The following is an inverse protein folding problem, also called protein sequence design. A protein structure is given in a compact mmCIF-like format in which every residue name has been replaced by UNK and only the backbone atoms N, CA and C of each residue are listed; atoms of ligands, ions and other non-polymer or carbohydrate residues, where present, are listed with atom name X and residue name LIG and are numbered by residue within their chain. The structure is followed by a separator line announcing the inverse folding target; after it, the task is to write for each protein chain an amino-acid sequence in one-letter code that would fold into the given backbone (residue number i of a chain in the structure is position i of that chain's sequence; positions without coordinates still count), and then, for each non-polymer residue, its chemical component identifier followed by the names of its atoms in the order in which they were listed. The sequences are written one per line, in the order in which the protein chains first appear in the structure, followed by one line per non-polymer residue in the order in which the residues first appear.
data_IF_664498124711
#
_entry.id   IF_664498124711
#
_cell.length_a   1.000
_cell.length_b   1.000
_cell.length_c   1.000
_cell.angle_alpha   90.00
_cell.angle_beta   90.00
_cell.angle_gamma   90.00
#
_symmetry.space_group_name_H-M   'P 1'
#
loop_
_entity.id
_entity.type
_entity.pdbx_description
1 polymer ?
#
# COMPACT_ATOMS: atom_id res chain seq x y z
N UNK A 1 9.83 -4.93 5.94
CA UNK A 1 9.85 -4.29 4.58
C UNK A 1 11.02 -2.80 4.48
N UNK A 2 11.17 -3.45 2.85
CA UNK A 2 12.28 -2.43 2.95
C UNK A 2 11.16 -0.73 2.32
N UNK A 3 11.92 0.01 2.17
CA UNK A 3 11.54 1.86 2.14
C UNK A 3 12.08 2.13 1.20
N UNK A 4 11.41 2.67 0.09
CA UNK A 4 11.93 3.74 -0.72
C UNK A 4 11.26 4.96 -0.88
N UNK A 5 11.74 5.95 -0.11
CA UNK A 5 11.53 6.89 -0.02
C UNK A 5 12.16 8.25 -0.79
N UNK A 6 12.60 7.81 -1.87
CA UNK A 6 13.21 8.48 -3.21
C UNK A 6 12.02 9.79 -3.51
N UNK A 7 10.97 9.48 -3.10
CA UNK A 7 10.06 10.44 -4.32
C UNK A 7 9.51 11.38 -2.93
N UNK A 8 9.59 10.91 -1.60
CA UNK A 8 9.34 12.14 -0.99
C UNK A 8 10.30 12.81 -0.27
N UNK A 9 11.41 12.60 -0.71
CA UNK A 9 12.61 13.19 0.17
C UNK A 9 12.97 14.25 -1.19
N UNK A 10 12.48 13.82 -2.55
CA UNK A 10 12.58 14.92 -3.38
C UNK A 10 11.83 16.15 -3.23
N UNK A 11 10.71 15.69 -2.98
CA UNK A 11 9.37 16.64 -2.40
C UNK A 11 9.69 17.33 -1.29
N UNK A 12 10.24 17.03 -0.51
CA UNK A 12 10.99 17.72 0.84
C UNK A 12 12.24 18.18 0.43
N UNK A 13 13.01 18.00 -0.59
CA UNK A 13 14.11 19.21 -1.07
C UNK A 13 13.65 20.05 -1.85
N UNK A 14 12.22 19.77 -2.57
CA UNK A 14 11.74 20.84 -3.43
C UNK A 14 12.28 20.46 -5.03
N UNK A 15 13.10 19.26 -5.24
CA UNK A 15 13.36 18.56 -6.47
C UNK A 15 12.43 18.79 -7.58
N UNK A 16 12.87 19.07 -8.97
CA UNK A 16 12.19 18.63 -9.81
C UNK A 16 12.12 17.26 -10.25
N UNK A 17 10.84 17.38 -11.48
CA UNK A 17 11.07 15.69 -11.52
C UNK A 17 10.06 14.52 -11.01
N UNK A 18 9.99 14.48 -9.47
CA UNK A 18 8.75 13.77 -9.22
C UNK A 18 7.95 13.02 -9.50
N UNK A 19 7.14 13.72 -10.77
CA UNK A 19 6.60 13.33 -11.71
C UNK A 19 7.55 12.10 -13.12
N UNK A 20 8.46 12.22 -12.79
CA UNK A 20 9.40 10.86 -13.87
C UNK A 20 9.45 9.87 -13.23
N UNK A 21 9.21 9.50 -12.09
CA UNK A 21 9.13 8.43 -11.76
C UNK A 21 8.37 7.49 -11.96
N UNK A 22 8.63 6.06 -12.47
CA UNK A 22 7.81 5.15 -12.88
C UNK A 22 6.57 4.87 -12.44
N UNK A 23 6.56 5.00 -11.10
CA UNK A 23 5.32 4.66 -10.28
C UNK A 23 4.19 5.49 -11.00
N UNK A 24 4.02 6.60 -11.50
CA UNK A 24 3.32 7.39 -12.00
C UNK A 24 2.59 6.67 -13.81
N UNK A 25 3.23 6.30 -14.01
CA UNK A 25 3.00 5.71 -15.32
C UNK A 25 2.02 3.90 -14.88
N UNK A 26 2.29 3.77 -13.74
CA UNK A 26 1.97 2.32 -13.77
C UNK A 26 0.36 2.48 -12.42
N UNK A 27 -0.28 3.77 -12.29
CA UNK A 27 -1.58 4.14 -11.53
C UNK A 27 -2.53 3.34 -12.45
N UNK A 28 -2.70 4.17 -13.31
CA UNK A 28 -3.71 4.09 -14.32
C UNK A 28 -3.53 3.06 -15.23
N UNK A 29 -3.79 2.30 -16.21
CA UNK A 29 -3.17 1.66 -17.57
C UNK A 29 -3.49 2.59 -18.63
N UNK A 30 -2.01 3.30 -19.02
CA UNK A 30 -1.85 3.85 -20.41
C UNK A 30 -2.15 5.54 -20.28
N UNK A 31 -2.34 6.10 -18.85
CA UNK A 31 -1.82 7.16 -18.28
C UNK A 31 -0.84 7.68 -17.18
N UNK A 32 -0.38 8.81 -17.55
CA UNK A 32 0.90 8.95 -16.40
C UNK A 32 -0.26 10.20 -15.61
N UNK A 33 -1.12 9.05 -14.13
CA UNK A 33 -0.74 9.70 -13.21
C UNK A 33 -0.59 10.30 -12.19
N UNK A 34 -0.21 11.74 -11.98
CA UNK A 34 0.13 12.74 -11.43
C UNK A 34 -0.46 13.63 -11.10
N UNK A 35 -0.59 14.27 -9.81
CA UNK A 35 -1.13 15.41 -9.45
C UNK A 35 -0.12 16.08 -8.83
N UNK A 36 -0.04 17.66 -8.78
CA UNK A 36 0.97 18.80 -8.52
C UNK A 36 1.13 18.28 -6.61
N UNK A 37 1.90 18.01 -5.91
CA UNK A 37 1.66 17.98 -4.92
C UNK A 37 1.89 19.52 -3.96
N UNK A 38 0.94 19.41 -2.52
CA UNK A 38 0.43 20.99 -2.42
C UNK A 38 1.73 21.41 -1.13
N UNK A 39 2.85 22.18 -1.95
CA UNK A 39 3.89 22.16 -0.89
C UNK A 39 3.95 22.99 0.42
N UNK A 40 2.30 23.56 0.61
CA UNK A 40 2.42 23.75 2.26
C UNK A 40 2.19 22.67 3.03
N UNK A 41 2.04 21.55 2.19
CA UNK A 41 2.01 20.64 3.47
C UNK A 41 2.90 19.67 4.20
N UNK A 42 4.41 20.67 3.50
CA UNK A 42 5.36 19.73 3.46
C UNK A 42 5.64 19.44 4.93
N UNK A 43 5.65 20.23 5.97
CA UNK A 43 5.91 19.92 7.33
C UNK A 43 5.00 18.65 7.54
N UNK A 44 4.10 18.47 7.37
CA UNK A 44 2.95 17.57 7.73
C UNK A 44 3.51 16.57 7.28
N UNK A 45 3.91 16.37 5.59
CA UNK A 45 4.56 15.25 5.28
C UNK A 45 5.42 14.38 5.96
N UNK A 46 6.55 15.58 6.40
CA UNK A 46 7.78 15.33 7.09
C UNK A 46 7.83 14.34 8.53
N UNK A 47 6.73 14.94 8.98
CA UNK A 47 6.13 14.54 10.17
C UNK A 47 5.70 13.21 10.34
N UNK A 48 4.56 12.85 8.79
CA UNK A 48 3.54 11.84 8.77
C UNK A 48 4.65 10.74 8.20
N UNK A 49 5.99 11.10 7.29
CA UNK A 49 7.16 10.20 6.74
C UNK A 49 7.55 9.50 8.05
N UNK A 50 8.05 10.29 9.05
CA UNK A 50 8.71 9.39 10.17
C UNK A 50 8.13 8.52 11.26
N UNK A 51 6.72 8.89 11.20
CA UNK A 51 5.39 7.78 11.47
C UNK A 51 5.30 6.71 10.71
N UNK A 52 4.94 6.74 9.72
CA UNK A 52 5.14 5.56 8.71
C UNK A 52 5.93 4.78 8.64
N UNK A 53 7.47 5.34 8.37
CA UNK A 53 8.82 5.00 8.13
C UNK A 53 9.04 3.59 9.69
N UNK A 54 8.49 4.09 10.65
CA UNK A 54 8.05 3.54 12.03
C UNK A 54 7.32 2.40 11.89
N UNK A 55 6.40 2.66 11.80
CA UNK A 55 4.95 1.63 11.18
C UNK A 55 5.26 0.52 10.32
N UNK A 56 5.95 0.95 9.46
CA UNK A 56 6.16 0.01 8.33
C UNK A 56 7.84 -1.23 8.64
N UNK A 57 8.75 -0.58 9.58
CA UNK A 57 9.73 -1.71 10.34
C UNK A 57 9.29 -2.33 11.23
N UNK A 58 8.32 -1.69 12.01
CA UNK A 58 7.82 -2.48 13.51
C UNK A 58 6.19 -2.95 12.67
N UNK A 59 6.09 -3.37 11.62
CA UNK A 59 4.51 -3.92 10.75
C UNK A 59 4.21 -5.12 11.51
N UNK A 60 3.11 -5.26 11.78
CA UNK A 60 2.48 -6.14 12.18
C UNK A 60 1.20 -6.26 11.31
N UNK A 61 0.51 -7.25 10.97
CA UNK A 61 -0.84 -6.90 10.41
C UNK A 61 -2.00 -7.39 11.34
N UNK A 62 -3.41 -6.63 11.10
CA UNK A 62 -3.86 -7.12 12.05
C UNK A 62 -4.57 -8.71 11.11
N UNK A 63 -5.71 -8.77 12.46
CA UNK A 63 -5.79 -10.42 12.49
C UNK A 63 -4.71 -11.40 12.55
N UNK A 64 -3.76 -10.77 13.12
CA UNK A 64 -2.44 -11.66 13.15
C UNK A 64 -1.91 -13.27 13.19
N UNK A 65 -3.29 -14.12 13.59
CA UNK A 65 -3.25 -15.19 14.23
C UNK A 65 -3.69 -16.08 12.88
N UNK A 66 -4.95 -15.57 12.53
CA UNK A 66 -5.29 -15.64 10.79
C UNK A 66 -4.88 -15.46 9.85
N UNK A 67 -3.95 -14.51 9.89
CA UNK A 67 -2.64 -14.37 8.90
C UNK A 67 -1.72 -14.80 8.95
N UNK A 68 -1.22 -15.29 10.20
CA UNK A 68 -0.06 -16.56 10.13
C UNK A 68 -0.37 -18.16 9.72
N UNK A 69 -2.04 -18.36 10.24
CA UNK A 69 -2.32 -19.57 9.53
C UNK A 69 -2.59 -19.50 7.99
N UNK A 70 -2.90 -18.64 7.70
CA UNK A 70 -3.49 -18.53 5.82
C UNK A 70 -1.87 -18.34 5.62
N UNK A 71 -0.83 -17.68 5.87
CA UNK A 71 -0.05 -17.39 4.83
C UNK A 71 1.40 -17.81 5.63
N UNK A 72 1.83 -18.68 6.22
CA UNK A 72 3.19 -19.08 6.94
C UNK A 72 4.20 -18.16 6.33
N UNK A 73 3.91 -18.07 5.53
CA UNK A 73 5.79 -17.27 4.79
C UNK A 73 5.76 -15.95 4.85
N UNK A 74 4.33 -15.34 5.14
CA UNK A 74 3.77 -13.48 5.14
C UNK A 74 5.45 -13.00 5.97
N UNK A 75 6.29 -13.38 6.43
CA UNK A 75 6.99 -12.60 7.38
C UNK A 75 8.32 -12.42 6.13
N UNK A 76 8.72 -13.84 5.63
CA UNK A 76 9.68 -13.43 4.34
C UNK A 76 9.55 -13.02 3.17
N UNK A 77 7.76 -12.84 2.94
CA UNK A 77 7.42 -11.99 2.16
C UNK A 77 7.48 -10.35 2.62
N UNK A 78 7.18 -10.26 3.44
CA UNK A 78 6.96 -8.73 4.29
C UNK A 78 8.92 -8.23 4.10
N UNK A 79 9.95 -8.96 4.76
CA UNK A 79 11.06 -9.01 4.28
C UNK A 79 11.52 -8.53 2.88
N UNK A 80 11.06 -8.71 1.84
CA UNK A 80 11.36 -8.65 0.58
C UNK A 80 10.19 -7.67 -0.11
N UNK A 81 9.17 -7.53 0.55
CA UNK A 81 7.95 -6.43 0.35
C UNK A 81 9.06 -5.21 0.27
N UNK A 82 8.78 -4.14 -0.69
CA UNK A 82 9.28 -2.65 -0.87
C UNK A 82 7.96 -1.71 -0.59
N UNK A 83 8.11 -0.79 0.40
CA UNK A 83 6.69 0.29 0.36
C UNK A 83 7.64 1.39 -0.19
N UNK A 84 6.48 1.93 -1.30
CA UNK A 84 7.02 3.26 -1.98
C UNK A 84 6.60 4.30 -1.35
N UNK A 85 7.08 5.15 -0.84
CA UNK A 85 6.61 6.65 -0.09
C UNK A 85 6.46 7.55 -0.83
N UNK A 86 5.10 7.88 -1.73
CA UNK A 86 5.29 8.79 -2.89
C UNK A 86 4.36 10.00 -2.03
N UNK A 87 4.30 11.07 -2.78
CA UNK A 87 3.37 12.30 -3.20
C UNK A 87 3.43 12.64 -4.36
N UNK A 88 1.62 12.97 -4.62
CA UNK A 88 1.57 13.28 -5.75
C UNK A 88 0.71 12.55 -6.90
N UNK A 89 0.08 11.00 -6.28
CA UNK A 89 -0.83 10.61 -6.80
C UNK A 89 -2.05 10.91 -6.94
N UNK A 90 -2.65 10.72 -7.70
CA UNK A 90 -4.11 11.28 -7.79
C UNK A 90 -5.87 10.24 -6.78
N UNK A 91 -5.87 11.23 -6.52
CA UNK A 91 -7.21 10.92 -5.21
C UNK A 91 -7.99 9.64 -6.48
N UNK A 92 -8.65 8.46 -5.91
CA UNK A 92 -8.41 8.01 -4.73
C UNK A 92 -7.03 7.19 -4.37
N UNK A 93 -6.02 7.38 -5.04
CA UNK A 93 -5.01 6.29 -4.88
C UNK A 93 -4.41 6.81 -3.49
N UNK A 94 -4.69 6.46 -2.46
CA UNK A 94 -3.79 6.58 -1.12
C UNK A 94 -2.72 5.50 -1.21
N UNK A 95 -3.20 4.13 -1.23
CA UNK A 95 -2.67 3.25 -1.35
C UNK A 95 -2.86 2.06 -2.52
N UNK A 96 -2.02 1.44 -2.74
CA UNK A 96 -2.11 0.72 -3.88
C UNK A 96 -0.92 -0.42 -3.99
N UNK A 97 -0.93 -1.63 -4.91
CA UNK A 97 -0.09 -2.78 -4.80
C UNK A 97 0.35 -2.68 -6.87
N UNK A 98 1.72 -2.46 -6.79
CA UNK A 98 2.09 -2.24 -8.50
C UNK A 98 2.88 -2.99 -8.60
N UNK A 99 3.16 -3.63 -10.07
CA UNK A 99 4.07 -4.77 -10.50
C UNK A 99 4.96 -4.25 -11.37
N UNK A 100 6.84 -4.35 -11.29
CA UNK A 100 7.28 -3.64 -11.81
C UNK A 100 8.83 -4.93 -11.78
N UNK A 101 9.33 -5.15 -12.86
CA UNK A 101 10.49 -5.90 -13.27
C UNK A 101 10.00 -7.46 -12.48
N UNK A 102 8.97 -7.70 -12.59
CA UNK A 102 8.10 -9.13 -12.16
C UNK A 102 8.23 -9.26 -10.52
N UNK A 103 8.38 -7.36 -9.83
CA UNK A 103 8.27 -7.59 -8.42
C UNK A 103 7.18 -6.76 -8.27
N UNK A 104 6.38 -6.66 -7.10
CA UNK A 104 5.02 -6.19 -6.57
C UNK A 104 6.42 -5.27 -5.50
N UNK A 105 5.42 -4.14 -5.40
CA UNK A 105 5.88 -2.92 -4.78
C UNK A 105 4.27 -2.64 -4.01
N UNK A 106 4.70 -1.62 -3.23
CA UNK A 106 3.19 -1.41 -1.89
C UNK A 106 3.42 0.11 -1.84
N UNK A 107 2.35 0.88 -2.76
CA UNK A 107 2.85 2.66 -2.82
C UNK A 107 1.58 3.10 -1.81
N UNK A 108 2.54 3.92 -1.08
CA UNK A 108 1.51 4.90 0.17
C UNK A 108 1.52 6.64 -0.72
N UNK A 109 0.35 6.85 -0.75
CA UNK A 109 0.86 8.49 -0.76
C UNK A 109 0.49 9.15 0.48
N UNK A 110 1.64 10.06 0.83
CA UNK A 110 1.90 10.69 1.81
C UNK A 110 0.14 11.61 2.11
N UNK A 111 0.71 12.68 0.91
CA UNK A 111 -0.69 13.79 1.05
C UNK A 111 -2.02 13.40 0.80
N UNK A 112 -2.56 12.24 0.68
CA UNK A 112 -3.66 11.61 0.03
C UNK A 112 -4.04 11.07 1.86
N UNK A 113 -2.76 10.34 2.54
CA UNK A 113 -2.93 10.18 4.10
C UNK A 113 -3.33 11.06 5.22
N UNK A 114 -2.57 12.16 4.77
CA UNK A 114 -3.13 13.31 5.50
C UNK A 114 -4.35 14.19 5.64
N UNK A 115 -5.58 13.44 4.45
CA UNK A 115 -6.52 13.81 4.45
C UNK A 115 -7.20 12.94 5.19
N UNK A 116 -7.21 12.01 5.67
CA UNK A 116 -7.83 11.06 6.97
C UNK A 116 -7.03 11.49 8.41
N UNK A 117 -6.04 11.96 8.76
CA UNK A 117 -5.83 12.68 9.42
C UNK A 117 -6.63 13.78 9.77
N UNK A 118 -6.52 15.00 8.91
CA UNK A 118 -7.29 16.07 9.36
C UNK A 118 -8.93 15.67 9.49
N UNK A 119 -9.43 14.67 8.96
CA UNK A 119 -10.53 14.33 9.13
C UNK A 119 -11.00 13.64 10.79
N UNK A 120 -10.08 13.90 11.43
CA UNK A 120 -9.92 12.97 13.05
C UNK A 120 -9.63 11.92 12.78
N UNK A 121 -9.64 11.07 12.00
CA UNK A 121 -8.88 9.44 11.99
C UNK A 121 -7.55 8.93 12.44
N UNK A 122 -7.69 7.90 13.30
CA UNK A 122 -6.07 7.17 13.63
C UNK A 122 -5.72 7.06 12.44
N UNK A 123 -4.60 7.80 12.12
CA UNK A 123 -3.74 7.57 11.19
C UNK A 123 -2.63 6.01 11.17
N UNK A 124 -2.28 5.95 12.59
CA UNK A 124 -1.33 4.71 12.34
C UNK A 124 -2.36 3.41 11.82
N UNK A 125 -3.58 3.36 12.81
CA UNK A 125 -4.74 2.39 12.03
C UNK A 125 -5.00 1.92 10.91
N UNK A 126 -5.00 3.45 10.37
CA UNK A 126 -5.44 3.17 9.22
C UNK A 126 -4.24 2.81 8.17
N UNK A 127 -2.93 3.23 8.73
CA UNK A 127 -1.97 2.82 7.40
C UNK A 127 -1.41 1.72 7.51
N UNK A 128 -1.57 0.64 9.30
CA UNK A 128 -1.72 -0.68 9.36
C UNK A 128 -2.26 -1.55 8.91
N UNK A 129 -4.22 -0.84 8.80
CA UNK A 129 -5.00 -1.37 7.77
C UNK A 129 -4.65 -1.68 6.38
N UNK A 130 -4.24 -0.78 5.82
CA UNK A 130 -3.84 -0.52 4.75
C UNK A 130 -2.81 -1.69 4.00
N UNK A 131 -1.84 -1.62 5.10
CA UNK A 131 -0.34 -1.97 5.24
C UNK A 131 -1.19 -3.69 4.87
N UNK A 132 -1.94 -4.19 6.08
CA UNK A 132 -2.21 -5.38 5.85
C UNK A 132 -3.07 -5.51 4.72
N UNK A 133 -3.90 -4.84 4.14
CA UNK A 133 -4.64 -5.66 2.66
C UNK A 133 -3.73 -5.47 2.31
N UNK A 134 -3.18 -4.52 1.55
CA UNK A 134 -1.94 -4.55 0.41
C UNK A 134 -0.48 -5.63 0.68
N UNK A 135 -0.39 -6.02 1.73
CA UNK A 135 1.06 -7.64 2.03
C UNK A 135 -0.59 -8.25 1.54
N UNK A 136 -1.90 -8.67 1.61
CA UNK A 136 -2.54 -9.79 2.09
C UNK A 136 -2.54 -10.27 0.17
N UNK A 137 -2.63 -8.91 -0.70
CA UNK A 137 -3.06 -9.40 -1.73
C UNK A 137 -1.62 -10.30 -2.64
N UNK A 138 -0.51 -9.60 -1.73
CA UNK A 138 1.39 -10.09 -2.10
C UNK A 138 1.25 -11.59 -1.85
N UNK A 139 0.70 -12.04 -0.71
CA UNK A 139 0.22 -13.11 -0.38
C UNK A 139 -0.12 -14.28 -0.73
N UNK A 140 -1.45 -13.88 -1.14
CA UNK A 140 -2.45 -14.74 -2.34
C UNK A 140 -1.39 -14.87 -3.68
N UNK A 141 -0.71 -13.68 -4.06
CA UNK A 141 -0.29 -13.78 -5.33
C UNK A 141 0.64 -14.60 -5.59
N UNK A 142 1.42 -14.81 -3.91
CA UNK A 142 2.66 -16.17 -4.19
C UNK A 142 2.07 -17.10 -4.34
N UNK A 143 1.26 -17.58 -3.08
CA UNK A 143 0.49 -18.95 -3.24
C UNK A 143 -0.25 -19.36 -3.95
N UNK A 144 -1.04 -18.18 -4.99
CA UNK A 144 -2.19 -18.52 -5.43
C UNK A 144 -2.10 -17.61 -6.53
N UNK A 145 -1.12 -17.85 -7.86
CA UNK A 145 -0.84 -16.67 -8.78
C UNK A 145 -2.07 -16.19 -9.63
N UNK A 146 -2.36 -15.28 -10.42
CA UNK A 146 -2.82 -15.19 -11.53
C UNK A 146 -2.96 -15.74 -12.98
N UNK A 147 -4.18 -16.74 -12.83
CA UNK A 147 -3.49 -17.21 -14.37
C UNK A 147 -3.90 -16.11 -15.69
N UNK A 148 -2.78 -15.62 -16.25
CA UNK A 148 -3.07 -14.60 -17.55
C UNK A 148 -3.30 -14.64 -18.48
N UNK A 149 -4.45 -16.09 -18.98
CA UNK A 149 -5.33 -16.08 -19.68
C UNK A 149 -6.79 -16.75 -19.43
N UNK A 150 -7.71 -16.28 -18.52
CA UNK A 150 -8.43 -16.58 -17.88
C UNK A 150 -9.88 -15.92 -18.94
N UNK A 151 -10.84 -16.21 -18.79
CA UNK A 151 -12.15 -15.50 -19.40
C UNK A 151 -12.75 -14.95 -18.51
N UNK A 152 -13.56 -14.04 -18.79
CA UNK A 152 -14.18 -13.06 -17.95
C UNK A 152 -14.82 -13.96 -16.52
N UNK A 153 -15.30 -15.00 -16.38
CA UNK A 153 -15.81 -15.00 -15.33
C UNK A 153 -14.72 -15.51 -14.27
N UNK A 154 -13.72 -16.35 -14.82
CA UNK A 154 -12.57 -16.93 -13.86
C UNK A 154 -11.93 -15.41 -13.33
N UNK A 155 -11.15 -14.14 -14.36
CA UNK A 155 -10.84 -13.18 -13.90
C UNK A 155 -11.92 -12.47 -12.20
N UNK A 156 -13.31 -12.75 -12.36
CA UNK A 156 -14.14 -11.88 -11.60
C UNK A 156 -14.06 -12.64 -10.29
N UNK A 157 -13.79 -14.29 -10.65
CA UNK A 157 -14.04 -15.00 -9.37
C UNK A 157 -12.14 -14.84 -8.39
N UNK A 158 -11.70 -15.15 -9.15
CA UNK A 158 -10.11 -14.44 -8.76
C UNK A 158 -10.13 -13.06 -7.99
N UNK A 159 -10.30 -11.73 -8.63
CA UNK A 159 -10.66 -10.55 -8.10
C UNK A 159 -11.54 -10.80 -6.90
N UNK A 160 -12.83 -11.62 -6.91
CA UNK A 160 -13.35 -11.09 -5.71
C UNK A 160 -12.76 -12.32 -4.22
N UNK A 161 -12.32 -13.33 -4.79
CA UNK A 161 -11.78 -14.10 -3.95
C UNK A 161 -10.28 -13.23 -3.16
N UNK A 162 -9.35 -12.18 -4.08
CA UNK A 162 -8.46 -11.60 -3.57
C UNK A 162 -8.96 -10.52 -2.78
N UNK A 163 -9.68 -9.45 -3.63
CA UNK A 163 -10.17 -8.57 -2.49
C UNK A 163 -10.96 -8.54 -1.19
N UNK A 164 -11.77 -10.18 -1.60
CA UNK A 164 -12.61 -10.09 -0.14
C UNK A 164 -11.80 -10.73 1.01
N UNK A 165 -10.78 -11.71 0.62
CA UNK A 165 -9.72 -12.35 1.64
C UNK A 165 -9.05 -10.91 2.00
N UNK A 166 -8.03 -9.69 1.31
CA UNK A 166 -8.04 -8.83 1.71
C UNK A 166 -8.66 -7.93 2.17
N UNK A 167 -9.82 -7.92 2.16
CA UNK A 167 -10.86 -6.49 2.95
C UNK A 167 -10.83 -7.34 4.56
N UNK A 168 -11.17 -8.74 4.51
CA UNK A 168 -11.61 -9.33 6.12
C UNK A 168 -10.34 -9.31 6.90
N UNK A 169 -9.22 -9.54 6.11
CA UNK A 169 -7.52 -9.51 6.97
C UNK A 169 -7.83 -8.75 7.82
N UNK A 170 -7.84 -7.19 6.80
CA UNK A 170 -8.06 -5.54 6.82
C UNK A 170 -9.07 -5.35 7.63
N UNK A 171 -9.98 -6.03 8.38
CA UNK A 171 -11.51 -5.68 8.49
C UNK A 171 -10.92 -4.75 10.63
N UNK A 172 -10.38 -5.94 10.95
CA UNK A 172 -10.58 -5.22 12.45
C UNK A 172 -9.29 -6.14 12.90
N UNK A 173 -9.10 -5.81 14.37
CA UNK A 173 -7.15 -6.02 15.21
C UNK A 173 -7.71 -7.75 15.30
N UNK A 174 -8.80 -8.17 15.76
CA UNK A 174 -8.72 -9.31 15.96
C UNK A 174 -10.58 -10.05 15.29
N UNK A 175 -10.93 -10.38 14.20
CA UNK A 175 -12.29 -11.04 14.00
C UNK A 175 -12.60 -11.84 14.94
N UNK A 176 -11.57 -12.92 15.70
CA UNK A 176 -12.68 -13.98 15.95
C UNK A 176 -12.69 -13.45 17.69
N UNK A 177 -12.50 -12.29 18.15
CA UNK A 177 -12.77 -11.42 19.15
C UNK A 177 -14.09 -10.69 19.10
N UNK A 178 -14.71 -10.82 17.84
CA UNK A 178 -16.67 -10.52 17.87
C UNK A 178 -17.09 -11.75 18.02
N UNK A 179 -17.61 -11.73 19.24
CA UNK A 179 -18.86 -12.74 19.27
C UNK A 179 -20.09 -12.43 19.07
#
# INVERSE_FOLDING_TARGET
MNIDETIVEKFLRQEAGLENHWIFSQIVPGEKAFEQPDCSKRDEVELLLKQITRLVKDFRPFNFDLYNVLFPQWRTITENTTVILSVGSPAPYDAMVRMKDGKEYVIFDLIRFLEYSNSGYDIERIIRQLLTHELAHICIHEDYPPIQYQGYIERLKYTTFDEGVAHILAFAEDMMSFD
#
